data_IF_071324444034
#
_entry.id   IF_071324444034
#
_cell.length_a   1.000
_cell.length_b   1.000
_cell.length_c   1.000
_cell.angle_alpha   90.00
_cell.angle_beta   90.00
_cell.angle_gamma   90.00
#
_symmetry.space_group_name_H-M   'P 1'
#
loop_
_entity.id
_entity.type
_entity.pdbx_description
1 polymer ?
#
# COMPACT_ATOMS: atom_id res chain seq x y z
N UNK A 1 -10.61 80.36 4.56
CA UNK A 1 -10.00 78.74 3.87
C UNK A 1 -9.86 77.25 4.45
N UNK A 2 -10.66 77.09 4.34
CA UNK A 2 -11.07 75.70 5.23
C UNK A 2 -9.78 74.57 3.99
N UNK A 3 -8.91 73.83 5.01
CA UNK A 3 -7.91 72.69 5.08
C UNK A 3 -8.52 71.49 5.13
N UNK A 4 -9.34 70.75 3.81
CA UNK A 4 -9.72 69.21 3.88
C UNK A 4 -8.82 68.38 3.97
N UNK A 5 -8.66 67.76 4.54
CA UNK A 5 -7.63 66.74 5.19
C UNK A 5 -8.55 65.59 4.29
N UNK A 6 -7.67 64.27 3.52
CA UNK A 6 -7.85 63.56 2.99
C UNK A 6 -8.07 62.12 3.75
N UNK A 7 -9.12 61.75 3.47
CA UNK A 7 -8.75 59.95 3.83
C UNK A 7 -9.10 59.23 2.90
N UNK A 8 -8.15 58.21 2.62
CA UNK A 8 -8.02 57.28 1.71
C UNK A 8 -8.22 56.23 2.62
N UNK A 9 -9.19 55.44 2.34
CA UNK A 9 -9.57 54.25 3.47
C UNK A 9 -8.95 53.41 1.96
N UNK A 10 -8.15 52.65 2.54
CA UNK A 10 -7.47 51.05 1.34
C UNK A 10 -7.95 50.27 2.30
N UNK A 11 -9.31 49.77 1.61
CA UNK A 11 -9.77 48.51 2.17
C UNK A 11 -8.65 47.51 1.48
N UNK A 12 -7.78 47.21 2.33
CA UNK A 12 -6.76 45.93 1.60
C UNK A 12 -8.21 44.46 1.98
N UNK A 13 -8.31 44.14 0.45
CA UNK A 13 -8.67 42.82 0.03
C UNK A 13 -7.50 42.21 0.22
N UNK A 14 -7.57 41.20 1.14
CA UNK A 14 -6.55 40.00 1.50
C UNK A 14 -7.39 39.15 1.10
N UNK A 15 -7.15 38.48 0.19
CA UNK A 15 -7.88 37.57 -0.91
C UNK A 15 -6.69 36.77 0.07
N UNK A 16 -7.25 36.28 1.17
CA UNK A 16 -7.23 34.86 1.67
C UNK A 16 -7.19 33.92 0.29
N UNK A 17 -6.11 33.19 -0.07
CA UNK A 17 -6.30 31.74 -0.96
C UNK A 17 -6.85 30.84 -0.36
N UNK A 18 -7.95 30.98 0.29
CA UNK A 18 -7.96 29.75 1.22
C UNK A 18 -8.26 28.75 0.19
N UNK A 19 -7.12 28.07 -0.38
CA UNK A 19 -7.08 26.54 -0.93
C UNK A 19 -8.26 25.64 -0.09
N UNK A 20 -9.37 26.43 -1.06
CA UNK A 20 -10.69 25.29 -0.38
C UNK A 20 -9.97 23.62 -1.11
N UNK A 21 -9.44 22.83 -0.13
CA UNK A 21 -9.70 21.20 -0.64
C UNK A 21 -10.73 20.78 -1.20
N UNK A 22 -10.73 20.34 -2.35
CA UNK A 22 -11.86 19.84 -2.92
C UNK A 22 -12.51 18.57 -2.15
N UNK A 23 -13.76 19.12 -1.58
CA UNK A 23 -14.75 18.26 -0.94
C UNK A 23 -14.25 16.93 -0.99
N UNK A 24 -14.90 16.26 -0.42
CA UNK A 24 -15.09 14.60 -0.52
C UNK A 24 -16.15 14.23 -1.44
N UNK A 25 -15.99 13.30 -2.14
CA UNK A 25 -16.36 12.81 -3.38
C UNK A 25 -17.06 11.53 -2.61
N UNK A 26 -18.27 10.81 -2.01
CA UNK A 26 -18.70 10.42 -1.58
C UNK A 26 -19.63 9.51 -2.92
N UNK A 27 -19.74 8.01 -2.21
CA UNK A 27 -20.14 6.45 -3.61
C UNK A 27 -20.58 5.83 -2.88
N UNK A 28 -21.31 5.28 -3.00
CA UNK A 28 -22.62 4.05 -3.06
C UNK A 28 -22.05 2.64 -3.21
N UNK A 29 -20.86 2.21 -3.56
CA UNK A 29 -20.63 1.32 -3.76
C UNK A 29 -20.14 0.07 -2.64
N UNK A 30 -20.35 0.96 -1.88
CA UNK A 30 -19.96 -0.24 -0.59
C UNK A 30 -20.34 0.34 1.12
N UNK A 31 -20.87 -0.16 1.85
CA UNK A 31 -21.52 0.00 3.21
C UNK A 31 -19.95 -0.33 4.04
N UNK A 32 -19.80 0.50 4.67
CA UNK A 32 -18.54 0.96 5.17
C UNK A 32 -18.49 0.57 6.60
N UNK A 33 -17.85 0.32 7.64
CA UNK A 33 -17.98 -0.18 8.84
C UNK A 33 -16.82 1.50 9.45
N UNK A 34 -17.81 2.31 10.14
CA UNK A 34 -16.46 3.42 10.53
C UNK A 34 -15.72 3.33 11.24
N UNK A 35 -15.94 1.93 12.32
CA UNK A 35 -14.50 1.79 13.43
C UNK A 35 -13.68 1.07 12.72
N UNK A 36 -13.90 0.11 11.26
CA UNK A 36 -12.82 -0.35 11.08
C UNK A 36 -11.68 0.66 10.47
N UNK A 37 -12.65 1.55 9.32
CA UNK A 37 -12.15 2.69 8.87
C UNK A 37 -10.63 3.60 9.65
N UNK A 38 -11.32 3.40 10.70
CA UNK A 38 -10.82 4.25 11.93
C UNK A 38 -9.50 3.75 12.43
N UNK A 39 -9.72 2.32 12.49
CA UNK A 39 -8.62 0.96 12.61
C UNK A 39 -7.65 1.22 11.87
N UNK A 40 -7.70 1.18 10.33
CA UNK A 40 -7.53 1.20 9.12
C UNK A 40 -6.07 2.69 9.16
N UNK A 41 -6.56 3.76 9.47
CA UNK A 41 -6.06 5.06 9.33
C UNK A 41 -5.29 4.94 10.26
N UNK A 42 -5.28 4.29 11.48
CA UNK A 42 -4.55 4.49 12.79
C UNK A 42 -3.35 3.62 12.63
N UNK A 43 -3.64 2.35 11.72
CA UNK A 43 -2.42 1.64 11.66
C UNK A 43 -1.28 1.72 10.32
N UNK A 44 -1.42 3.03 9.85
CA UNK A 44 -0.73 4.19 9.00
C UNK A 44 0.47 4.35 9.82
N UNK A 45 2.12 3.66 9.34
CA UNK A 45 3.10 4.08 10.07
C UNK A 45 3.48 5.45 9.76
N UNK A 46 4.41 6.39 10.60
CA UNK A 46 4.93 7.07 10.18
C UNK A 46 6.04 7.44 10.92
N UNK A 47 6.95 8.14 9.80
CA UNK A 47 8.74 8.57 11.09
C UNK A 47 8.61 8.53 12.30
N UNK A 48 9.28 7.55 13.13
CA UNK A 48 9.15 7.93 14.76
C UNK A 48 9.91 9.19 15.00
N UNK A 49 9.03 9.97 15.76
CA UNK A 49 9.20 11.23 16.06
C UNK A 49 8.96 12.73 15.52
N UNK A 50 8.39 12.26 14.09
CA UNK A 50 8.38 13.11 13.08
C UNK A 50 6.95 13.69 12.83
N UNK A 51 5.97 12.68 12.88
CA UNK A 51 4.58 12.83 12.03
C UNK A 51 4.60 12.63 10.77
N UNK A 52 5.24 12.56 10.14
CA UNK A 52 5.59 12.55 8.70
C UNK A 52 5.55 10.87 7.95
N UNK A 53 5.30 10.78 6.76
CA UNK A 53 5.51 9.46 5.81
C UNK A 53 6.88 9.99 5.85
N UNK A 54 7.69 8.40 5.68
CA UNK A 54 8.74 8.46 4.92
C UNK A 54 8.75 9.19 3.49
N UNK A 55 10.11 9.62 3.15
CA UNK A 55 10.19 10.85 1.86
C UNK A 55 9.81 9.57 0.86
N UNK A 56 10.43 8.13 0.54
CA UNK A 56 10.41 6.94 -0.47
C UNK A 56 8.72 6.65 -0.53
N UNK A 57 7.87 6.91 -0.18
CA UNK A 57 6.40 6.57 -0.03
C UNK A 57 6.08 7.21 -1.13
N UNK A 58 4.96 6.22 -1.57
CA UNK A 58 4.30 6.51 -3.18
C UNK A 58 2.96 6.18 -3.09
N UNK A 59 2.41 5.23 -3.02
CA UNK A 59 1.29 4.43 -2.17
C UNK A 59 1.30 4.03 -0.92
N UNK A 60 0.62 4.49 -0.12
CA UNK A 60 0.61 3.65 1.36
C UNK A 60 -1.09 2.98 1.30
N UNK A 61 -1.01 1.87 1.56
CA UNK A 61 -2.46 0.45 1.62
C UNK A 61 -2.82 0.60 3.10
N UNK A 62 -3.43 0.56 3.87
CA UNK A 62 -4.19 0.27 5.16
C UNK A 62 -5.24 -0.65 5.13
N UNK A 63 -5.45 -1.22 5.86
CA UNK A 63 -6.69 -2.07 6.36
C UNK A 63 -6.96 -2.57 7.51
N UNK A 64 -8.39 -2.51 7.77
CA UNK A 64 -8.81 -3.42 9.00
C UNK A 64 -10.27 -3.75 8.78
N UNK A 65 -10.26 -4.95 8.83
CA UNK A 65 -11.76 -5.88 8.81
C UNK A 65 -11.84 -5.83 7.21
N UNK A 66 -12.91 -4.87 6.93
CA UNK A 66 -13.56 -4.90 5.29
C UNK A 66 -13.30 -3.30 4.55
N UNK A 67 -12.65 -2.41 5.82
CA UNK A 67 -12.50 -1.40 5.06
C UNK A 67 -10.86 -1.20 4.97
N UNK A 68 -10.70 -0.62 3.40
CA UNK A 68 -10.01 -0.50 2.91
C UNK A 68 -8.99 1.74 2.42
N UNK A 69 -7.67 1.71 2.83
CA UNK A 69 -7.44 2.90 2.68
C UNK A 69 -6.40 2.94 2.00
N UNK A 70 -5.99 3.64 0.74
CA UNK A 70 -5.26 3.94 0.05
C UNK A 70 -4.90 5.42 -0.17
N UNK A 71 -3.89 5.63 0.17
CA UNK A 71 -3.29 7.33 -0.18
C UNK A 71 -2.38 7.39 -1.11
N UNK A 72 -2.22 7.51 -2.77
CA UNK A 72 -1.22 8.14 -2.98
C UNK A 72 -0.75 9.63 -3.25
N UNK A 73 0.47 9.45 -3.10
CA UNK A 73 1.43 10.74 -3.00
C UNK A 73 1.84 11.56 -4.79
N UNK A 74 1.32 12.37 -4.66
CA UNK A 74 1.38 13.06 -6.22
C UNK A 74 1.83 14.21 -6.36
N UNK A 75 3.05 14.77 -5.86
CA UNK A 75 3.96 15.01 -7.02
C UNK A 75 5.02 13.82 -7.07
N UNK A 76 6.47 14.18 -7.79
CA UNK A 76 7.66 14.07 -7.64
C UNK A 76 8.44 14.95 -8.17
N UNK A 77 9.51 15.44 -6.86
CA UNK A 77 9.79 14.76 -5.95
C UNK A 77 8.67 14.71 -4.75
N UNK A 78 8.72 13.78 -3.92
CA UNK A 78 7.56 13.69 -2.54
C UNK A 78 7.60 14.73 -1.98
N UNK A 79 6.80 15.59 -1.57
CA UNK A 79 6.27 16.51 -0.31
C UNK A 79 6.85 15.70 0.97
N UNK A 80 6.79 16.83 1.96
CA UNK A 80 6.87 16.02 3.10
C UNK A 80 5.25 15.98 3.69
N UNK A 81 4.93 15.06 3.77
CA UNK A 81 3.45 14.50 3.86
C UNK A 81 3.28 14.43 5.24
N UNK A 82 2.44 15.45 6.19
CA UNK A 82 1.98 15.05 7.71
C UNK A 82 1.33 13.83 7.86
N UNK A 83 1.11 13.41 8.92
CA UNK A 83 0.11 12.80 9.91
C UNK A 83 -1.15 13.22 9.51
N UNK A 84 -1.37 14.60 10.28
CA UNK A 84 -2.41 15.61 10.15
C UNK A 84 -3.12 15.56 8.89
N UNK A 85 -2.05 16.12 7.40
CA UNK A 85 -2.98 15.94 6.46
C UNK A 85 -3.65 14.99 5.80
N UNK A 86 -3.01 13.30 6.23
CA UNK A 86 -3.11 12.53 5.37
C UNK A 86 -4.78 12.20 6.46
N UNK A 87 -4.67 12.39 8.05
CA UNK A 87 -5.98 12.29 8.48
C UNK A 87 -7.08 12.90 8.41
N UNK A 88 -6.66 14.19 8.35
CA UNK A 88 -8.15 14.86 7.89
C UNK A 88 -8.48 14.85 6.37
N UNK A 89 -7.81 14.41 5.47
CA UNK A 89 -8.36 14.02 4.58
C UNK A 89 -8.93 12.51 4.24
N UNK A 90 -8.86 12.28 5.15
CA UNK A 90 -9.17 10.38 5.63
C UNK A 90 -10.77 10.65 6.33
N UNK A 91 -10.64 12.04 6.91
CA UNK A 91 -11.56 12.22 8.31
C UNK A 91 -12.53 13.10 7.05
N UNK A 92 -12.29 14.01 6.78
CA UNK A 92 -13.21 14.45 5.06
C UNK A 92 -13.68 13.08 4.80
N UNK A 93 -13.62 11.84 4.13
CA UNK A 93 -14.22 11.28 3.25
C UNK A 93 -15.20 10.45 4.39
N UNK A 94 -14.68 9.87 6.22
CA UNK A 94 -15.46 9.45 7.00
C UNK A 94 -16.81 10.54 6.94
N UNK A 95 -16.90 11.50 6.32
CA UNK A 95 -17.80 12.38 6.94
C UNK A 95 -18.98 11.95 5.47
N UNK A 96 -18.56 10.89 5.01
CA UNK A 96 -19.76 10.53 4.19
C UNK A 96 -20.71 9.51 5.10
N UNK A 97 -20.43 9.29 5.98
CA UNK A 97 -20.84 8.06 6.38
C UNK A 97 -20.46 6.55 6.67
N UNK A 98 -21.37 5.77 5.92
CA UNK A 98 -21.13 4.31 5.51
C UNK A 98 -20.83 3.97 4.45
N UNK A 99 -20.34 5.43 3.73
CA UNK A 99 -20.30 5.31 1.81
C UNK A 99 -18.25 5.05 1.61
N UNK A 100 -18.40 4.71 0.45
CA UNK A 100 -16.89 4.88 0.07
C UNK A 100 -16.90 6.28 -0.08
N UNK A 101 -15.52 6.85 -0.63
CA UNK A 101 -15.29 8.14 -1.19
C UNK A 101 -14.13 8.16 -1.13
N UNK A 102 -13.64 9.44 -1.84
CA UNK A 102 -12.20 9.81 -2.24
C UNK A 102 -12.08 11.11 -2.36
N UNK A 103 -10.76 11.82 -1.46
CA UNK A 103 -10.66 13.02 -1.40
C UNK A 103 -9.10 13.21 -2.45
N UNK A 104 -9.02 14.47 -3.16
CA UNK A 104 -8.33 14.71 -3.80
C UNK A 104 -7.76 16.12 -3.50
N UNK A 105 -7.31 16.46 -2.04
CA UNK A 105 -6.97 17.62 -1.69
C UNK A 105 -6.12 17.77 -2.78
N UNK A 106 -6.30 19.69 -2.86
CA UNK A 106 -5.30 20.01 -4.14
C UNK A 106 -4.03 20.63 -3.49
N UNK A 107 -3.00 19.41 -4.27
CA UNK A 107 -1.76 19.28 -4.74
C UNK A 107 -0.82 18.09 -4.41
N UNK A 108 -1.30 16.91 -3.40
CA UNK A 108 -0.59 16.75 -2.37
C UNK A 108 -0.29 15.03 -2.24
N UNK A 109 -1.38 14.53 -2.09
CA UNK A 109 -1.89 13.31 -1.95
C UNK A 109 -3.93 13.40 -2.44
N UNK A 110 -4.11 12.34 -2.63
CA UNK A 110 -5.25 11.28 -3.30
C UNK A 110 -5.42 10.11 -2.11
N UNK A 111 -6.61 11.07 -1.42
CA UNK A 111 -6.87 9.48 -0.64
C UNK A 111 -8.24 8.87 -1.22
N UNK A 112 -8.29 7.71 -0.81
CA UNK A 112 -9.60 6.35 -1.44
C UNK A 112 -9.60 5.95 -0.08
N UNK A 113 -10.99 5.75 0.51
CA UNK A 113 -11.67 4.55 1.27
C UNK A 113 -12.84 3.93 0.52
N UNK A 114 -12.56 2.95 0.58
CA UNK A 114 -13.38 1.77 0.16
C UNK A 114 -13.40 0.52 0.66
N UNK A 115 -14.60 -0.68 0.31
CA UNK A 115 -14.83 -1.73 0.97
C UNK A 115 -13.70 -2.90 0.04
N UNK A 116 -13.36 -3.31 0.83
CA UNK A 116 -12.41 -4.48 0.36
C UNK A 116 -13.42 -6.07 0.40
N UNK A 117 -13.50 -6.43 -0.81
CA UNK A 117 -14.42 -7.51 -1.47
C UNK A 117 -13.92 -9.18 -0.51
N UNK A 118 -15.02 -9.70 -0.22
CA UNK A 118 -15.02 -10.81 0.57
C UNK A 118 -14.13 -12.02 -0.14
N UNK A 119 -13.77 -12.09 -1.46
CA UNK A 119 -12.83 -12.69 -1.94
C UNK A 119 -11.00 -12.05 -2.13
N UNK A 120 -11.35 -10.72 -2.10
CA UNK A 120 -9.78 -10.23 -2.02
C UNK A 120 -9.40 -10.78 -0.76
N UNK A 121 -8.18 -11.78 -0.82
CA UNK A 121 -7.50 -12.62 0.14
C UNK A 121 -5.76 -12.24 0.46
N UNK A 122 -5.73 -11.88 -1.01
CA UNK A 122 -4.29 -11.62 -0.78
C UNK A 122 -3.54 -11.05 0.28
N UNK A 123 -3.17 -9.60 0.29
CA UNK A 123 -2.67 -8.84 1.12
C UNK A 123 -2.78 -7.96 2.01
N UNK A 124 -4.39 -7.56 1.63
CA UNK A 124 -5.38 -6.80 2.99
C UNK A 124 -6.48 -7.34 2.82
N UNK A 125 -7.69 -7.18 3.65
CA UNK A 125 -8.67 -7.67 3.93
C UNK A 125 -9.03 -8.48 5.44
N UNK A 126 -10.25 -8.77 5.63
CA UNK A 126 -10.68 -9.17 6.73
C UNK A 126 -9.99 -10.68 6.95
N UNK A 127 -9.77 -11.57 5.77
CA UNK A 127 -9.50 -12.83 5.31
C UNK A 127 -8.27 -13.00 5.52
N UNK A 128 -7.36 -11.78 5.86
CA UNK A 128 -6.07 -11.87 5.51
C UNK A 128 -5.15 -12.72 6.71
N UNK A 129 -4.20 -13.41 6.10
CA UNK A 129 -3.41 -14.67 7.52
C UNK A 129 -2.28 -14.02 7.29
N UNK A 130 -1.45 -13.04 8.28
CA UNK A 130 -0.28 -12.52 7.81
C UNK A 130 0.88 -13.79 8.63
N UNK A 131 2.14 -13.74 7.92
CA UNK A 131 2.67 -15.09 7.98
C UNK A 131 2.46 -16.26 7.77
N UNK A 132 0.88 -16.26 7.23
CA UNK A 132 0.67 -17.72 7.54
C UNK A 132 0.60 -18.27 5.76
N UNK A 133 0.75 -19.59 5.15
CA UNK A 133 0.47 -19.66 3.91
C UNK A 133 -1.05 -19.84 3.70
N UNK A 134 -1.94 -19.53 2.98
CA UNK A 134 -3.27 -19.68 2.57
C UNK A 134 -2.71 -20.54 0.77
N UNK A 135 -3.50 -21.57 0.66
CA UNK A 135 -3.58 -22.87 -0.27
C UNK A 135 -4.64 -22.44 -1.31
N UNK A 136 -4.51 -22.21 -2.75
CA UNK A 136 -5.37 -21.69 -3.76
C UNK A 136 -5.85 -23.20 -3.97
N UNK A 137 -7.20 -23.63 -4.32
CA UNK A 137 -8.12 -24.33 -4.65
C UNK A 137 -7.97 -25.03 -6.27
N UNK A 138 -7.47 -23.82 -6.98
CA UNK A 138 -7.38 -23.96 -8.83
C UNK A 138 -7.54 -25.24 -8.82
N UNK A 139 -8.50 -25.63 -10.19
CA UNK A 139 -7.74 -27.57 -10.28
C UNK A 139 -6.61 -27.46 -11.33
N UNK A 140 -5.99 -26.31 -11.69
CA UNK A 140 -4.74 -26.56 -12.37
C UNK A 140 -3.46 -26.40 -10.97
N UNK A 141 -3.93 -25.81 -10.07
CA UNK A 141 -3.24 -25.45 -8.99
C UNK A 141 -2.35 -26.66 -8.29
N UNK A 142 -2.06 -28.38 -8.26
CA UNK A 142 -1.53 -29.05 -8.20
C UNK A 142 -0.66 -29.60 -8.67
N UNK A 143 0.32 -28.71 -9.63
CA UNK A 143 1.54 -29.10 -10.23
C UNK A 143 2.97 -28.75 -9.44
N UNK A 144 2.84 -28.04 -8.66
CA UNK A 144 4.23 -27.11 -8.09
C UNK A 144 5.18 -27.89 -7.26
N UNK A 145 5.80 -28.54 -7.92
CA UNK A 145 7.57 -29.62 -7.45
C UNK A 145 8.15 -28.91 -6.39
N UNK A 146 8.05 -29.04 -4.92
CA UNK A 146 8.92 -28.16 -4.11
C UNK A 146 10.04 -27.97 -5.07
N UNK A 147 10.89 -28.70 -5.39
CA UNK A 147 12.29 -28.96 -5.83
C UNK A 147 12.59 -27.74 -7.13
N UNK A 148 11.55 -27.49 -7.36
CA UNK A 148 11.02 -26.74 -9.34
C UNK A 148 11.30 -25.33 -8.44
N UNK A 149 10.20 -24.73 -7.31
CA UNK A 149 10.09 -24.12 -6.60
C UNK A 149 11.36 -23.15 -6.10
N UNK A 150 11.96 -24.43 -5.18
CA UNK A 150 13.52 -24.38 -4.40
C UNK A 150 14.57 -23.50 -5.67
N UNK A 151 14.48 -24.26 -7.08
CA UNK A 151 15.32 -23.84 -8.11
C UNK A 151 15.25 -22.68 -8.57
N UNK A 152 13.59 -22.35 -8.86
CA UNK A 152 12.55 -21.29 -9.33
C UNK A 152 13.40 -19.89 -8.93
N UNK A 153 13.42 -19.94 -7.03
CA UNK A 153 14.08 -19.12 -5.88
C UNK A 153 15.57 -18.85 -6.19
N UNK A 154 16.25 -19.62 -6.14
CA UNK A 154 17.79 -19.53 -6.90
C UNK A 154 18.09 -18.72 -7.90
N UNK A 155 16.98 -18.75 -8.44
CA UNK A 155 17.04 -18.12 -9.98
C UNK A 155 17.02 -16.38 -9.81
N UNK A 156 16.48 -16.01 -8.76
CA UNK A 156 15.87 -14.57 -8.29
C UNK A 156 18.01 -13.59 -8.35
N UNK A 157 17.51 -13.19 -9.23
CA UNK A 157 18.80 -12.04 -9.23
C UNK A 157 18.87 -11.10 -8.13
N UNK A 158 20.15 -11.48 -7.38
CA UNK A 158 20.18 -9.90 -6.27
C UNK A 158 21.21 -9.39 -6.46
N UNK A 159 21.15 -8.03 -5.54
CA UNK A 159 23.00 -7.23 -5.45
C UNK A 159 23.57 -8.49 -4.06
N UNK A 160 24.60 -7.81 -3.87
CA UNK A 160 25.41 -8.32 -2.75
C UNK A 160 25.09 -7.78 -1.22
N UNK A 161 23.94 -7.05 -1.06
CA UNK A 161 22.89 -7.06 0.34
C UNK A 161 21.91 -8.31 0.10
N UNK A 162 21.74 -8.76 -0.89
CA UNK A 162 20.58 -9.76 -0.95
C UNK A 162 19.17 -8.84 -1.54
N UNK A 163 19.44 -7.80 -1.80
CA UNK A 163 18.23 -7.24 -2.11
C UNK A 163 17.80 -7.81 -4.10
N UNK A 164 16.61 -7.93 -4.40
CA UNK A 164 16.18 -8.35 -5.14
C UNK A 164 16.65 -6.99 -6.08
N UNK A 165 16.88 -7.66 -7.85
CA UNK A 165 16.98 -6.77 -8.83
C UNK A 165 16.19 -7.09 -9.70
N UNK A 166 15.83 -6.38 -10.98
CA UNK A 166 14.97 -6.21 -11.81
C UNK A 166 15.97 -6.34 -13.06
N UNK A 167 15.95 -6.69 -14.17
CA UNK A 167 16.21 -6.97 -15.42
C UNK A 167 17.47 -6.15 -15.99
N UNK A 168 17.43 -4.77 -15.17
CA UNK A 168 18.67 -3.74 -15.43
C UNK A 168 19.42 -3.47 -14.40
N UNK A 169 19.16 -4.85 -13.23
CA UNK A 169 19.97 -4.58 -12.14
C UNK A 169 19.60 -3.34 -11.05
N UNK A 170 18.84 -2.55 -11.36
CA UNK A 170 18.28 -1.52 -10.39
C UNK A 170 17.26 -2.96 -8.84
N UNK A 171 16.78 -2.13 -7.62
CA UNK A 171 16.10 -2.57 -6.86
C UNK A 171 15.14 -2.53 -7.38
N UNK A 172 14.47 -4.41 -6.93
CA UNK A 172 13.21 -3.98 -7.70
C UNK A 172 11.91 -4.44 -6.51
N UNK A 173 10.61 -3.66 -7.29
CA UNK A 173 9.43 -4.20 -5.94
C UNK A 173 8.93 -5.48 -6.79
N UNK A 174 9.28 -5.93 -7.47
CA UNK A 174 8.72 -7.23 -8.00
C UNK A 174 9.52 -7.93 -8.42
N UNK A 175 9.47 -9.41 -8.60
CA UNK A 175 10.34 -10.34 -9.77
C UNK A 175 9.46 -11.62 -9.81
N UNK A 176 9.37 -12.09 -10.47
CA UNK A 176 8.82 -13.89 -10.67
C UNK A 176 10.22 -14.81 -11.62
N UNK A 177 10.26 -15.77 -10.88
CA UNK A 177 10.57 -16.89 -11.94
C UNK A 177 10.46 -18.38 -12.01
N UNK A 178 10.83 -19.00 -13.16
CA UNK A 178 10.05 -19.95 -13.56
C UNK A 178 10.93 -20.96 -13.78
N UNK A 179 10.55 -22.74 -13.00
CA UNK A 179 11.48 -23.17 -13.42
C UNK A 179 10.26 -24.49 -13.57
N UNK A 180 10.28 -25.49 -14.43
CA UNK A 180 9.48 -26.18 -14.88
C UNK A 180 7.99 -26.09 -14.37
N UNK A 181 7.37 -26.94 -13.16
CA UNK A 181 6.26 -26.41 -12.89
C UNK A 181 6.27 -25.72 -11.99
N UNK A 182 6.87 -24.62 -11.83
CA UNK A 182 6.34 -23.75 -10.68
C UNK A 182 6.88 -22.34 -10.78
N UNK A 183 6.37 -21.37 -10.79
CA UNK A 183 6.48 -20.22 -10.68
C UNK A 183 6.82 -19.46 -9.19
N UNK A 184 7.84 -18.75 -8.99
CA UNK A 184 7.61 -18.49 -7.99
C UNK A 184 7.40 -16.75 -7.72
N UNK A 185 6.93 -15.93 -7.35
CA UNK A 185 6.77 -14.76 -7.47
C UNK A 185 6.82 -13.82 -6.10
N UNK A 186 7.68 -12.61 -5.90
CA UNK A 186 7.51 -11.71 -4.80
C UNK A 186 7.61 -10.19 -5.40
N UNK A 187 6.03 -9.65 -4.16
CA UNK A 187 6.10 -8.43 -4.93
C UNK A 187 5.91 -7.58 -3.42
N UNK A 188 5.89 -6.55 -3.57
CA UNK A 188 5.35 -5.00 -3.15
C UNK A 188 4.28 -4.69 -3.46
N UNK A 189 3.23 -4.25 -1.93
CA UNK A 189 1.59 -3.60 -2.07
C UNK A 189 2.19 -2.22 -2.93
N UNK A 190 3.14 -1.75 -2.26
CA UNK A 190 3.05 -0.29 -2.74
C UNK A 190 4.08 0.18 -3.37
N UNK A 191 4.29 -1.10 -4.44
CA UNK A 191 5.26 -0.55 -5.20
C UNK A 191 6.85 -0.25 -5.48
N UNK A 192 7.14 0.13 -3.57
CA UNK A 192 8.50 0.28 -3.41
C UNK A 192 9.34 -0.81 -3.84
N UNK A 193 10.57 -0.66 -3.68
CA UNK A 193 11.78 -1.99 -3.59
C UNK A 193 11.53 -2.62 -2.57
N UNK A 194 11.70 -4.04 -2.96
CA UNK A 194 11.38 -5.20 -1.81
C UNK A 194 13.47 -4.64 -1.26
N UNK A 195 13.36 -5.02 0.41
CA UNK A 195 14.25 -4.89 1.33
C UNK A 195 14.22 -5.80 2.35
N UNK A 196 13.42 -6.58 1.74
CA UNK A 196 13.47 -8.19 2.84
C UNK A 196 14.75 -8.88 2.44
N UNK A 197 15.07 -9.75 3.34
CA UNK A 197 16.87 -10.49 3.09
C UNK A 197 15.70 -11.65 2.19
N UNK A 198 16.85 -12.54 1.33
CA UNK A 198 16.51 -13.96 1.02
C UNK A 198 16.27 -14.69 1.83
N UNK A 199 17.01 -14.79 3.40
CA UNK A 199 16.75 -16.12 3.71
C UNK A 199 15.01 -15.84 4.42
N UNK A 200 14.56 -14.62 4.70
CA UNK A 200 13.24 -14.62 4.97
C UNK A 200 12.13 -14.56 4.23
N UNK A 201 12.42 -14.35 2.88
CA UNK A 201 11.73 -14.85 1.85
C UNK A 201 12.34 -16.27 1.33
N UNK A 202 12.82 -16.47 1.27
CA UNK A 202 13.35 -18.98 1.56
C UNK A 202 12.14 -19.01 2.49
N UNK A 203 12.26 -19.05 3.74
CA UNK A 203 11.91 -18.97 4.51
C UNK A 203 9.89 -18.99 4.64
N UNK A 204 10.09 -18.06 4.22
CA UNK A 204 8.54 -18.01 3.66
C UNK A 204 7.63 -18.73 2.53
N UNK A 205 8.83 -18.95 1.32
CA UNK A 205 8.60 -20.23 0.87
C UNK A 205 8.21 -21.36 0.57
N UNK A 206 9.19 -21.56 1.91
CA UNK A 206 8.91 -22.72 2.06
C UNK A 206 8.10 -23.18 3.56
N UNK A 207 7.84 -22.31 3.83
CA UNK A 207 6.64 -22.07 4.91
C UNK A 207 4.92 -22.45 3.85
N UNK A 208 4.89 -21.78 2.60
CA UNK A 208 3.97 -22.25 1.65
C UNK A 208 4.20 -23.53 1.03
N UNK A 209 5.58 -24.18 0.23
CA UNK A 209 5.90 -25.54 -0.05
C UNK A 209 5.86 -26.88 1.24
N UNK A 210 5.17 -26.18 2.42
CA UNK A 210 5.44 -27.16 3.40
C UNK A 210 3.73 -27.22 3.51
N UNK A 211 3.27 -26.45 3.62
CA UNK A 211 1.31 -26.06 3.80
C UNK A 211 1.07 -26.35 2.63
N UNK A 212 0.53 -25.63 1.68
CA UNK A 212 0.42 -26.05 0.37
C UNK A 212 0.79 -27.48 -0.56
N UNK A 213 1.95 -28.07 -0.21
CA UNK A 213 2.30 -28.84 -0.95
C UNK A 213 1.93 -28.92 -2.73
N UNK A 214 1.95 -29.99 -3.53
CA UNK A 214 1.89 -29.33 -4.77
C UNK A 214 0.77 -28.26 -4.89
N UNK A 215 -0.38 -27.71 -4.62
CA UNK A 215 -0.55 -26.52 -4.64
C UNK A 215 -0.29 -25.12 -4.94
N UNK A 216 -0.51 -24.41 -5.76
CA UNK A 216 -0.57 -22.70 -5.88
C UNK A 216 -0.64 -22.14 -4.10
N UNK A 217 -0.24 -21.23 -3.90
CA UNK A 217 0.04 -20.55 -2.45
C UNK A 217 0.66 -19.47 -2.71
N UNK A 218 0.15 -18.63 -1.23
CA UNK A 218 0.58 -17.31 -1.37
C UNK A 218 1.27 -16.91 0.32
N UNK A 219 1.57 -16.10 0.47
CA UNK A 219 2.15 -15.99 2.27
C UNK A 219 2.06 -14.04 1.99
N UNK A 220 1.24 -13.38 2.71
CA UNK A 220 1.87 -11.90 3.05
C UNK A 220 2.46 -11.82 4.24
N UNK A 221 3.58 -11.10 4.10
CA UNK A 221 4.47 -10.66 5.17
C UNK A 221 4.61 -9.08 5.47
N UNK A 222 4.76 -8.64 6.76
CA UNK A 222 4.19 -7.00 7.38
C UNK A 222 5.66 -6.26 6.79
N UNK A 223 5.89 -5.12 6.32
CA UNK A 223 6.85 -4.47 6.13
C UNK A 223 7.20 -4.80 4.30
N UNK A 224 9.27 -5.39 4.80
CA UNK A 224 9.95 -5.82 4.38
C UNK A 224 10.25 -4.72 2.26
N UNK A 225 9.86 -3.87 2.81
CA UNK A 225 10.06 -2.98 1.88
C UNK A 225 10.44 -1.60 1.97
N UNK A 226 11.55 -0.74 1.00
CA UNK A 226 11.72 0.37 1.68
C UNK A 226 11.04 1.26 2.30
N UNK A 227 9.72 1.68 2.04
CA UNK A 227 8.94 2.30 3.12
C UNK A 227 8.31 1.50 4.33
N UNK A 228 7.81 2.05 5.12
CA UNK A 228 7.03 1.66 6.72
C UNK A 228 5.65 0.91 6.63
N UNK A 229 4.93 1.33 5.08
CA UNK A 229 3.55 0.90 4.85
C UNK A 229 3.32 -0.12 3.97
N UNK A 230 4.42 -0.66 3.03
CA UNK A 230 4.40 -1.59 2.68
C UNK A 230 4.52 -3.15 2.63
N UNK A 231 3.42 -3.82 1.99
CA UNK A 231 3.68 -5.66 2.50
C UNK A 231 4.19 -6.36 1.43
N UNK A 232 4.59 -7.27 2.11
CA UNK A 232 5.40 -8.17 0.91
C UNK A 232 4.09 -8.98 0.43
N UNK A 233 4.03 -9.85 -1.01
CA UNK A 233 3.50 -11.29 -0.99
C UNK A 233 4.64 -12.18 -1.62
N UNK A 234 4.52 -13.48 -1.13
CA UNK A 234 5.10 -14.36 -1.76
C UNK A 234 4.47 -15.61 -2.48
N UNK A 235 4.32 -15.80 -3.66
CA UNK A 235 3.27 -16.25 -4.23
C UNK A 235 4.23 -17.53 -4.91
N UNK A 236 3.38 -18.96 -5.34
CA UNK A 236 3.99 -19.89 -6.21
C UNK A 236 2.48 -20.30 -6.59
N UNK A 237 3.12 -20.49 -8.24
CA UNK A 237 1.91 -20.96 -9.21
C UNK A 237 2.47 -21.61 -10.39
N UNK A 238 1.94 -22.35 -11.25
CA UNK A 238 1.84 -22.67 -12.51
C UNK A 238 1.41 -21.75 -13.49
N UNK A 239 2.31 -21.52 -14.82
CA UNK A 239 1.54 -20.58 -15.53
C UNK A 239 1.76 -21.42 -16.96
#
# INVERSE_FOLDING_TARGET
MSAYKLALVVISLLANHISLSAAAACDDLSKLDINECQAARDSIAYVPGQNVIKSVERSIQASSGKCMIQVLVVPTPSPVISKNEIDTTINDILACGTHAGKNDPVKNIQVMVSGIPDNYTDTYGPNQKMNTAVCNTDANGGKNEKQDCLDAFKKITTNNLGQLLDTHGQPSNHTYTTVKTCTVQIFSTNGLPVNEKLDKLSSSLNVILDTCHKQSGYLALHGGTEGLNGRLSVKTGAY
#
